data_IF_589318979232
#
_entry.id   IF_589318979232
#
_cell.length_a   1.000
_cell.length_b   1.000
_cell.length_c   1.000
_cell.angle_alpha   90.00
_cell.angle_beta   90.00
_cell.angle_gamma   90.00
#
_symmetry.space_group_name_H-M   'P 1'
#
loop_
_entity.id
_entity.type
_entity.pdbx_description
1 polymer ?
#
# COMPACT_ATOMS: atom_id res chain seq x y z
N UNK A 1 60.10 -32.04 -13.12
CA UNK A 1 59.47 -33.24 -12.41
C UNK A 1 58.36 -32.34 -11.64
N UNK A 2 57.31 -32.98 -11.27
CA UNK A 2 56.14 -32.16 -10.72
C UNK A 2 56.39 -32.64 -9.34
N UNK A 3 55.96 -31.84 -8.12
CA UNK A 3 55.97 -32.38 -6.88
C UNK A 3 54.86 -31.32 -6.23
N UNK A 4 53.87 -31.51 -5.73
CA UNK A 4 52.91 -31.00 -5.11
C UNK A 4 53.01 -30.54 -3.16
N UNK A 5 53.16 -29.51 -2.85
CA UNK A 5 51.99 -30.21 -1.76
C UNK A 5 51.73 -28.39 -1.01
N UNK A 6 50.42 -28.28 -0.35
CA UNK A 6 50.06 -26.87 -0.33
C UNK A 6 50.74 -26.58 1.47
N UNK A 7 49.94 -25.00 1.87
CA UNK A 7 49.39 -24.84 2.80
C UNK A 7 49.29 -23.74 3.28
N UNK A 8 48.50 -22.61 3.30
CA UNK A 8 47.69 -21.94 4.84
C UNK A 8 48.17 -20.71 4.72
N UNK A 9 47.14 -19.79 4.32
CA UNK A 9 47.40 -18.50 5.37
C UNK A 9 46.82 -16.76 4.76
N UNK A 10 45.64 -16.76 5.19
CA UNK A 10 45.21 -15.26 5.71
C UNK A 10 44.89 -14.32 4.68
N UNK A 11 43.59 -14.25 3.87
CA UNK A 11 42.55 -13.74 4.91
C UNK A 11 42.70 -12.27 4.61
N UNK A 12 42.73 -11.66 3.29
CA UNK A 12 42.35 -10.08 3.48
C UNK A 12 41.10 -10.10 2.35
N UNK A 13 39.97 -9.85 3.56
CA UNK A 13 38.52 -9.33 3.20
C UNK A 13 38.71 -7.67 2.95
N UNK A 14 38.49 -7.33 1.51
CA UNK A 14 37.41 -6.31 0.84
C UNK A 14 36.82 -6.45 0.03
N UNK A 15 35.40 -6.32 0.50
CA UNK A 15 34.37 -6.32 -0.12
C UNK A 15 34.32 -4.90 -0.92
N UNK A 16 34.51 -4.23 -2.16
CA UNK A 16 34.04 -2.87 -2.31
C UNK A 16 33.01 -3.36 -3.27
N UNK A 17 32.01 -3.87 -3.06
CA UNK A 17 30.94 -3.69 -4.06
C UNK A 17 29.62 -2.82 -3.60
N UNK A 18 30.22 -1.70 -3.85
CA UNK A 18 29.43 -0.34 -4.45
C UNK A 18 28.76 -0.27 -5.40
N UNK A 19 27.51 -1.29 -4.88
CA UNK A 19 26.10 -1.16 -5.52
C UNK A 19 25.21 0.28 -4.71
N UNK A 20 25.36 1.58 -5.22
CA UNK A 20 24.63 1.89 -5.48
C UNK A 20 23.54 2.05 -6.00
N UNK A 21 22.50 1.49 -5.55
CA UNK A 21 21.45 0.92 -5.90
C UNK A 21 20.42 2.03 -5.01
N UNK A 22 20.97 3.79 -5.39
CA UNK A 22 20.17 4.58 -5.11
C UNK A 22 19.37 4.67 -6.30
N UNK A 23 18.09 3.83 -5.68
CA UNK A 23 16.49 3.58 -7.06
C UNK A 23 15.74 4.80 -6.01
N UNK A 24 15.92 6.10 -6.97
CA UNK A 24 15.06 6.85 -7.11
C UNK A 24 14.00 6.34 -6.26
N UNK A 25 13.45 6.68 -4.85
CA UNK A 25 12.26 7.05 -4.51
C UNK A 25 11.01 7.94 -5.31
N UNK A 26 11.26 7.68 -6.42
CA UNK A 26 10.47 8.49 -6.93
C UNK A 26 8.73 8.54 -6.77
N UNK A 27 8.03 8.85 -6.00
CA UNK A 27 6.90 9.07 -5.73
C UNK A 27 5.97 8.97 -7.29
N UNK A 28 5.52 8.22 -7.83
CA UNK A 28 5.02 8.00 -9.06
C UNK A 28 4.10 9.42 -8.84
N UNK A 29 4.34 9.91 -10.55
CA UNK A 29 4.10 11.23 -11.00
C UNK A 29 2.68 11.55 -11.23
N UNK A 30 2.06 12.71 -10.79
CA UNK A 30 0.54 12.83 -11.35
C UNK A 30 0.48 12.56 -12.35
N UNK A 31 1.17 11.96 -13.85
CA UNK A 31 1.09 11.25 -15.18
C UNK A 31 1.37 10.43 -14.90
N UNK A 32 2.04 9.76 -14.19
CA UNK A 32 2.55 8.23 -14.22
C UNK A 32 1.17 7.61 -13.18
N UNK A 33 -0.13 8.04 -12.70
CA UNK A 33 -0.99 7.94 -11.76
C UNK A 33 -1.83 7.92 -12.77
N UNK A 34 -2.21 9.01 -13.83
CA UNK A 34 -3.08 8.63 -14.19
C UNK A 34 -3.09 7.78 -15.93
N UNK A 35 -1.71 7.69 -16.05
CA UNK A 35 -1.58 6.59 -16.91
C UNK A 35 -1.66 5.50 -16.75
N UNK A 36 -1.91 5.06 -15.45
CA UNK A 36 -1.55 3.99 -15.30
C UNK A 36 -3.38 3.68 -14.34
N UNK A 37 -3.85 4.59 -14.26
CA UNK A 37 -5.13 4.88 -14.45
C UNK A 37 -6.17 4.41 -15.95
N UNK A 38 -5.15 5.05 -16.85
CA UNK A 38 -6.38 4.80 -18.06
C UNK A 38 -5.86 3.04 -18.40
N UNK A 39 -4.53 2.73 -18.21
CA UNK A 39 -3.99 1.19 -18.75
C UNK A 39 -5.27 0.14 -17.68
N UNK A 40 -5.54 0.50 -16.62
CA UNK A 40 -6.21 -0.32 -16.02
C UNK A 40 -7.38 -0.28 -16.10
N UNK A 41 -8.30 1.19 -17.00
CA UNK A 41 -9.63 1.45 -17.78
C UNK A 41 -9.64 0.76 -19.15
N UNK A 42 -8.95 1.07 -19.85
CA UNK A 42 -8.35 0.33 -20.85
C UNK A 42 -8.33 -1.33 -21.12
N UNK A 43 -7.70 -1.71 -19.71
CA UNK A 43 -7.76 -2.86 -19.79
C UNK A 43 -8.78 -3.45 -19.35
N UNK A 44 -10.20 -3.37 -18.59
CA UNK A 44 -10.94 -3.73 -18.20
C UNK A 44 -12.72 -2.89 -18.97
N UNK A 45 -12.19 -2.12 -19.80
CA UNK A 45 -13.23 -1.36 -21.20
C UNK A 45 -12.64 -2.96 -22.35
N UNK A 46 -14.33 -3.84 -22.39
CA UNK A 46 -13.86 -4.54 -23.71
C UNK A 46 -14.99 -4.56 -24.39
N UNK A 47 -15.39 -3.42 -24.17
CA UNK A 47 -16.20 -2.93 -25.44
C UNK A 47 -16.04 -1.77 -26.39
N UNK A 48 -14.40 -0.96 -25.98
CA UNK A 48 -14.00 0.11 -26.23
C UNK A 48 -14.79 1.27 -26.37
N UNK A 49 -15.55 1.36 -25.90
CA UNK A 49 -16.09 2.33 -25.50
C UNK A 49 -15.81 3.67 -24.76
N UNK A 50 -14.97 3.20 -24.37
CA UNK A 50 -14.40 4.66 -23.48
C UNK A 50 -14.64 4.70 -22.16
N UNK A 51 -15.46 3.72 -21.39
CA UNK A 51 -16.62 3.93 -20.87
C UNK A 51 -16.89 2.57 -19.88
N UNK A 52 -16.67 2.29 -19.00
CA UNK A 52 -16.28 0.66 -18.34
C UNK A 52 -18.42 0.59 -17.85
N UNK A 53 -18.74 0.15 -18.14
CA UNK A 53 -20.37 -0.46 -18.10
C UNK A 53 -20.59 -1.03 -16.82
N UNK A 54 -21.94 -1.16 -16.51
CA UNK A 54 -21.98 -1.83 -14.95
C UNK A 54 -21.69 -3.05 -15.11
N UNK A 55 -22.02 -3.91 -16.14
CA UNK A 55 -21.41 -5.39 -16.82
C UNK A 55 -19.70 -5.54 -16.86
N UNK A 56 -19.00 -4.71 -17.23
CA UNK A 56 -17.58 -4.77 -17.16
C UNK A 56 -17.08 -4.16 -15.85
N UNK A 57 -17.63 -3.23 -15.21
CA UNK A 57 -17.25 -2.92 -13.59
C UNK A 57 -17.44 -4.48 -12.80
N UNK A 58 -18.55 -4.91 -13.14
CA UNK A 58 -19.25 -6.12 -12.36
C UNK A 58 -17.69 -7.28 -12.83
N UNK A 59 -17.59 -7.57 -13.80
CA UNK A 59 -16.58 -8.94 -14.47
C UNK A 59 -15.29 -8.20 -13.90
N UNK A 60 -14.80 -7.07 -13.65
CA UNK A 60 -13.48 -6.39 -13.34
C UNK A 60 -13.58 -6.60 -12.23
N UNK A 61 -14.66 -6.10 -11.21
CA UNK A 61 -14.57 -6.79 -9.38
C UNK A 61 -14.85 -7.68 -9.28
N UNK A 62 -14.78 -8.60 -10.08
CA UNK A 62 -15.35 -10.39 -9.97
C UNK A 62 -13.45 -10.60 -10.11
N UNK A 63 -12.69 -10.31 -10.66
CA UNK A 63 -11.74 -10.84 -11.22
C UNK A 63 -10.44 -10.10 -10.52
N UNK A 64 -10.57 -9.30 -9.38
CA UNK A 64 -10.35 -8.37 -8.54
C UNK A 64 -10.19 -9.15 -7.31
N UNK A 65 -11.46 -9.71 -6.86
CA UNK A 65 -12.04 -10.14 -5.60
C UNK A 65 -11.62 -11.45 -5.72
N UNK A 66 -11.23 -12.04 -6.89
CA UNK A 66 -10.46 -13.84 -6.78
C UNK A 66 -8.50 -13.39 -7.19
N UNK A 67 -8.52 -12.19 -7.34
CA UNK A 67 -7.12 -12.18 -7.22
C UNK A 67 -6.83 -11.69 -6.05
N UNK A 68 -7.86 -11.25 -5.01
CA UNK A 68 -7.59 -10.85 -3.87
C UNK A 68 -7.91 -12.14 -3.06
N UNK A 69 -8.56 -12.92 -3.17
CA UNK A 69 -8.72 -14.43 -2.78
C UNK A 69 -7.05 -15.02 -3.14
N UNK A 70 -7.11 -15.30 -3.78
CA UNK A 70 -5.34 -16.02 -4.22
C UNK A 70 -3.87 -15.20 -3.25
N UNK A 71 -4.18 -13.66 -3.19
CA UNK A 71 -3.55 -13.44 -2.26
C UNK A 71 -3.16 -13.35 -0.93
N UNK A 72 -4.72 -13.57 -0.24
CA UNK A 72 -4.81 -13.85 1.19
C UNK A 72 -5.15 -15.27 1.39
N UNK A 73 -5.70 -16.06 0.56
CA UNK A 73 -5.72 -17.66 0.42
C UNK A 73 -3.78 -17.95 -0.06
N UNK A 74 -3.64 -18.45 1.86
CA UNK A 74 -2.34 -18.64 1.84
C UNK A 74 -2.36 -20.20 1.82
N UNK A 75 -3.01 -21.18 2.04
CA UNK A 75 -3.13 -22.16 1.99
C UNK A 75 -3.54 -22.96 0.50
N UNK A 76 -3.86 -22.23 -0.37
CA UNK A 76 -4.65 -22.45 -1.41
C UNK A 76 -6.04 -23.96 -1.51
N UNK A 77 -6.95 -23.51 -0.62
CA UNK A 77 -7.91 -24.19 -0.60
C UNK A 77 -9.33 -23.58 -1.08
N UNK A 78 -8.90 -22.12 -2.07
CA UNK A 78 -9.96 -21.39 -2.92
C UNK A 78 -11.16 -20.86 -1.68
N UNK A 79 -11.11 -20.91 -0.71
CA UNK A 79 -11.72 -20.40 0.47
C UNK A 79 -10.71 -19.32 1.55
N UNK A 80 -11.22 -18.52 2.29
CA UNK A 80 -10.38 -17.36 2.81
C UNK A 80 -11.26 -18.11 4.69
N UNK A 81 -10.19 -18.79 5.35
CA UNK A 81 -10.37 -19.29 6.49
C UNK A 81 -10.24 -18.19 7.23
N UNK A 82 -10.55 -18.15 8.65
CA UNK A 82 -10.57 -17.37 9.79
C UNK A 82 -9.16 -16.68 10.15
N UNK A 83 -7.99 -17.86 10.36
CA UNK A 83 -7.23 -17.84 10.31
C UNK A 83 -6.63 -16.15 9.35
N UNK A 84 -6.41 -16.99 7.99
CA UNK A 84 -6.40 -15.96 7.29
C UNK A 84 -7.20 -14.90 7.10
N UNK A 85 -8.05 -14.52 7.35
CA UNK A 85 -8.76 -13.23 7.97
C UNK A 85 -8.27 -12.11 8.85
N UNK A 86 -7.96 -13.46 9.98
CA UNK A 86 -7.11 -12.44 11.32
C UNK A 86 -5.80 -12.13 11.08
N UNK A 87 -5.00 -12.85 9.99
CA UNK A 87 -3.82 -12.52 9.73
C UNK A 87 -3.87 -11.14 8.75
N UNK A 88 -4.65 -11.28 7.74
CA UNK A 88 -4.69 -9.83 7.17
C UNK A 88 -5.31 -8.71 8.02
N UNK A 89 -6.32 -8.64 8.87
CA UNK A 89 -6.62 -8.12 9.99
C UNK A 89 -5.79 -7.33 10.93
N UNK A 90 -4.84 -8.41 10.76
CA UNK A 90 -3.78 -7.73 12.14
C UNK A 90 -2.86 -6.74 11.31
N UNK A 91 -2.24 -7.80 10.27
CA UNK A 91 -1.41 -6.93 9.49
C UNK A 91 -1.94 -5.16 9.03
N UNK A 92 -3.03 -5.24 9.17
CA UNK A 92 -3.83 -3.66 8.83
C UNK A 92 -3.88 -3.49 9.74
N UNK A 93 -4.44 -3.89 11.56
CA UNK A 93 -4.33 -3.20 12.33
C UNK A 93 -2.93 -2.92 13.08
N UNK A 94 -1.76 -3.45 12.73
CA UNK A 94 -0.10 -3.03 12.57
C UNK A 94 -0.20 -1.66 12.02
N UNK A 95 -0.49 -1.83 10.94
CA UNK A 95 -0.11 -0.33 9.96
C UNK A 95 -1.18 0.86 10.32
N UNK A 96 -1.74 0.35 10.52
CA UNK A 96 -3.27 1.50 11.00
C UNK A 96 -2.19 2.33 12.72
N UNK A 97 -2.38 1.00 13.47
CA UNK A 97 -1.03 1.70 14.90
C UNK A 97 -0.29 3.01 14.53
N UNK A 98 1.10 1.57 13.55
CA UNK A 98 1.82 3.11 13.35
C UNK A 98 1.64 3.91 12.75
N UNK A 99 0.72 4.58 11.61
CA UNK A 99 0.26 5.95 11.42
C UNK A 99 -0.07 6.73 12.43
N UNK A 100 -0.67 6.07 13.71
CA UNK A 100 -1.34 6.69 14.96
C UNK A 100 -0.68 6.94 15.91
N UNK A 101 0.51 5.77 16.04
CA UNK A 101 1.65 5.89 17.41
C UNK A 101 2.55 7.33 16.58
N UNK A 102 2.62 8.18 17.48
CA UNK A 102 3.62 9.17 17.47
C UNK A 102 4.41 9.62 18.34
N UNK A 103 4.66 8.93 19.50
CA UNK A 103 5.00 9.07 20.52
C UNK A 103 6.20 7.94 20.13
N UNK A 104 6.02 6.79 19.31
CA UNK A 104 6.40 5.59 19.19
C UNK A 104 6.79 4.82 19.85
N UNK A 105 5.70 4.77 21.27
CA UNK A 105 5.82 3.74 22.21
C UNK A 105 5.12 2.30 22.02
N UNK A 106 4.59 1.88 20.99
CA UNK A 106 4.01 0.41 20.47
C UNK A 106 2.88 0.64 20.68
N UNK A 107 1.82 2.16 21.17
CA UNK A 107 0.55 1.61 22.06
C UNK A 107 0.03 2.59 21.10
N UNK A 108 -1.36 2.79 20.66
CA UNK A 108 -2.47 3.77 20.88
C UNK A 108 -2.60 4.77 21.98
N UNK A 109 -2.22 5.71 22.30
CA UNK A 109 -2.61 6.29 23.73
C UNK A 109 -3.99 7.18 23.81
N UNK A 110 -4.37 8.04 24.55
CA UNK A 110 -5.71 8.95 24.46
C UNK A 110 -5.31 10.23 23.74
N UNK A 111 -4.01 10.64 23.86
CA UNK A 111 -3.80 11.78 23.29
C UNK A 111 -4.12 11.67 21.42
N UNK A 112 -3.37 10.51 20.87
CA UNK A 112 -3.27 10.18 19.57
C UNK A 112 -4.96 9.67 19.25
N UNK A 113 -5.63 8.94 19.92
CA UNK A 113 -7.24 8.52 19.80
C UNK A 113 -7.87 9.95 19.66
N UNK A 114 -7.50 10.89 20.45
CA UNK A 114 -8.04 12.27 20.75
C UNK A 114 -7.35 12.91 19.33
N UNK A 115 -6.23 12.99 18.84
CA UNK A 115 -5.67 13.47 17.63
C UNK A 115 -6.57 12.88 16.07
N UNK A 116 -6.47 11.70 16.16
CA UNK A 116 -7.41 11.00 15.21
C UNK A 116 -8.69 11.27 15.48
N UNK A 117 -9.56 11.63 16.24
CA UNK A 117 -10.90 11.88 16.15
C UNK A 117 -11.28 13.35 15.88
N UNK A 118 -10.10 14.23 16.33
CA UNK A 118 -10.04 15.37 15.99
C UNK A 118 -9.97 15.58 14.43
N UNK A 119 -8.75 15.07 14.13
CA UNK A 119 -8.83 15.16 12.31
C UNK A 119 -10.20 14.58 11.48
N UNK A 120 -10.54 13.17 11.95
CA UNK A 120 -12.22 12.74 11.73
C UNK A 120 -13.14 13.91 11.82
N UNK A 121 -13.46 14.42 12.86
CA UNK A 121 -14.66 15.62 12.96
C UNK A 121 -14.31 16.90 11.57
N UNK A 122 -13.06 17.09 11.71
CA UNK A 122 -12.33 18.10 10.90
C UNK A 122 -12.79 17.57 9.58
N UNK A 123 -12.61 16.41 8.97
CA UNK A 123 -13.00 16.23 7.85
C UNK A 123 -14.39 15.73 7.30
N UNK A 124 -15.35 15.60 8.44
CA UNK A 124 -16.52 15.01 8.85
C UNK A 124 -17.38 16.65 8.73
N UNK A 125 -17.95 16.81 7.74
CA UNK A 125 -18.85 17.78 7.49
C UNK A 125 -20.30 17.94 7.35
N UNK A 126 -20.95 16.97 7.20
CA UNK A 126 -22.36 16.50 7.94
C UNK A 126 -22.39 16.12 8.82
N UNK A 127 -21.59 15.37 9.51
CA UNK A 127 -21.85 15.37 10.95
C UNK A 127 -22.38 13.96 11.28
N UNK A 128 -22.23 12.91 9.81
CA UNK A 128 -22.93 11.49 9.81
C UNK A 128 -21.87 10.54 11.01
N UNK A 129 -20.83 11.09 11.33
CA UNK A 129 -20.06 10.21 11.53
C UNK A 129 -19.33 8.97 10.48
N UNK A 130 -19.35 9.51 9.48
CA UNK A 130 -18.44 8.84 8.65
C UNK A 130 -17.62 9.98 7.63
N UNK A 131 -16.67 9.79 7.19
CA UNK A 131 -15.56 10.86 6.40
C UNK A 131 -16.43 10.05 4.73
N UNK A 132 -16.98 10.70 4.18
CA UNK A 132 -17.38 10.59 2.64
C UNK A 132 -16.38 11.08 1.29
N UNK A 133 -16.92 10.56 0.31
CA UNK A 133 -15.79 10.93 -0.16
C UNK A 133 -15.35 12.05 -1.25
N UNK A 134 -16.41 13.14 -0.96
CA UNK A 134 -16.60 14.56 -1.16
C UNK A 134 -15.80 15.04 -0.17
N UNK A 135 -16.14 14.39 1.25
CA UNK A 135 -15.20 15.62 2.41
C UNK A 135 -13.60 14.93 2.36
N UNK A 136 -13.42 13.69 2.28
CA UNK A 136 -11.77 13.22 1.81
C UNK A 136 -11.54 14.03 0.99
N UNK A 137 -11.67 14.14 0.11
CA UNK A 137 -11.45 14.92 -1.46
C UNK A 137 -11.43 16.16 -1.15
N UNK A 138 -12.33 16.83 0.26
CA UNK A 138 -12.09 18.27 0.42
C UNK A 138 -10.79 18.49 1.06
N UNK A 139 -10.74 17.59 2.16
CA UNK A 139 -9.52 16.86 3.17
C UNK A 139 -8.45 17.11 2.16
N UNK A 140 -8.24 16.02 1.75
CA UNK A 140 -6.84 15.89 0.60
C UNK A 140 -6.80 17.37 0.10
N UNK A 141 -7.25 18.16 -0.85
CA UNK A 141 -7.17 19.57 -1.49
C UNK A 141 -6.50 20.47 -0.88
N UNK A 142 -7.03 20.33 0.70
CA UNK A 142 -6.71 21.54 1.68
C UNK A 142 -5.15 20.97 2.30
N UNK A 143 -5.00 19.68 2.24
CA UNK A 143 -3.77 19.19 2.77
C UNK A 143 -2.87 19.74 1.78
N UNK A 144 -2.98 19.08 0.46
CA UNK A 144 -1.87 19.74 -0.39
C UNK A 144 -1.70 20.80 -0.98
N UNK A 145 -2.75 22.25 -0.61
CA UNK A 145 -2.68 23.64 -1.05
C UNK A 145 -1.76 23.85 0.43
N UNK A 146 -1.45 23.05 1.51
CA UNK A 146 -0.94 23.57 3.11
C UNK A 146 0.52 22.92 2.48
N UNK A 147 0.80 22.00 2.21
CA UNK A 147 1.98 21.59 1.50
C UNK A 147 2.82 22.26 0.28
N UNK A 148 2.29 22.86 -0.71
CA UNK A 148 2.65 23.88 -1.16
C UNK A 148 2.97 25.32 -0.94
N UNK A 149 2.78 25.60 0.41
CA UNK A 149 3.08 26.66 0.71
C UNK A 149 4.60 26.51 1.55
#
# INVERSE_FOLDING_TARGET
>A
MHGITRFLGIVALTAACGLTASADDAQPSAEDRKAKRQRLKDAADTDGDGKLSSAERKALREQIRERRRQRADTDGDGQLSDAEKQAAREARRARKKDRLDKNDDGKVGPRERKRARRAKDRADKNDDGKVGKRERKRARKKAKRRAKK
#
